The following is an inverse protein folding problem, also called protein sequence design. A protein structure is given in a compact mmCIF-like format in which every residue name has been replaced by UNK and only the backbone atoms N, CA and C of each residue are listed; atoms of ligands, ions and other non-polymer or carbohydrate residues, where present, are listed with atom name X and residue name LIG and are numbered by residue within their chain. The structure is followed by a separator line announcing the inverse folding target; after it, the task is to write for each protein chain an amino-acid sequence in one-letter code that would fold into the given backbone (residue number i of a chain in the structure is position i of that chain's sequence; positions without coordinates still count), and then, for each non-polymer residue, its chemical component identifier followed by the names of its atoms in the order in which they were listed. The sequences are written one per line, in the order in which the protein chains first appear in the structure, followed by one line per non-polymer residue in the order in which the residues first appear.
data_IF_032854270670
#
_entry.id   IF_032854270670
#
_cell.length_a   1.000
_cell.length_b   1.000
_cell.length_c   1.000
_cell.angle_alpha   90.00
_cell.angle_beta   90.00
_cell.angle_gamma   90.00
#
_symmetry.space_group_name_H-M   'P 1'
#
loop_
_entity.id
_entity.type
_entity.pdbx_description
1 polymer ?
#
# COMPACT_ATOMS: atom_id res chain seq x y z
N UNK A 1 -3.61 -18.98 -8.65
CA UNK A 1 -3.69 -18.13 -10.00
C UNK A 1 -2.86 -17.23 -9.99
N UNK A 2 -1.49 -16.68 -10.68
CA UNK A 2 -0.85 -15.92 -9.98
C UNK A 2 -1.16 -14.34 -10.67
N UNK A 3 -1.20 -13.38 -10.24
CA UNK A 3 -1.16 -12.07 -10.91
C UNK A 3 0.23 -11.46 -11.69
N UNK A 4 0.03 -11.27 -12.26
CA UNK A 4 1.07 -10.28 -12.98
C UNK A 4 2.13 -9.45 -12.33
N UNK A 5 3.16 -10.07 -11.69
CA UNK A 5 3.87 -9.37 -10.72
C UNK A 5 4.50 -7.70 -11.08
N UNK A 6 4.91 -8.18 -12.46
CA UNK A 6 6.06 -7.48 -12.78
C UNK A 6 4.58 -5.78 -13.38
N UNK A 7 3.63 -6.20 -13.81
CA UNK A 7 2.69 -5.12 -13.81
C UNK A 7 2.06 -4.57 -12.58
N UNK A 8 1.94 -5.28 -11.81
CA UNK A 8 1.57 -4.48 -10.19
C UNK A 8 2.68 -3.72 -9.75
N UNK A 9 3.74 -4.19 -9.94
CA UNK A 9 4.93 -3.18 -9.50
C UNK A 9 4.89 -2.46 -10.33
N UNK A 10 4.76 -2.40 -11.49
CA UNK A 10 4.83 -1.11 -12.77
C UNK A 10 2.99 -0.25 -12.35
N UNK A 11 2.21 -0.65 -12.21
CA UNK A 11 1.44 -0.01 -11.74
C UNK A 11 1.43 0.82 -9.76
N UNK A 12 2.15 0.59 -9.11
CA UNK A 12 2.49 0.42 -7.87
C UNK A 12 3.81 2.04 -8.15
N UNK A 13 4.36 2.02 -9.32
CA UNK A 13 5.53 2.76 -9.19
C UNK A 13 5.13 4.42 -9.23
N UNK A 14 3.80 4.75 -9.26
CA UNK A 14 3.92 5.89 -9.70
C UNK A 14 2.61 6.41 -7.87
N UNK A 15 3.41 7.59 -7.91
CA UNK A 15 2.55 8.52 -6.24
C UNK A 15 1.21 8.47 -6.07
N UNK A 16 0.76 8.94 -7.61
CA UNK A 16 -0.70 9.04 -7.70
C UNK A 16 -1.79 7.76 -7.56
N UNK A 17 -1.21 6.72 -7.79
CA UNK A 17 -1.72 5.43 -8.00
C UNK A 17 -1.54 4.68 -6.35
N UNK A 18 -0.02 4.70 -6.00
CA UNK A 18 -0.21 4.95 -4.90
C UNK A 18 -1.01 5.65 -3.74
N UNK A 19 -1.35 6.41 -3.96
CA UNK A 19 -2.46 7.62 -3.07
C UNK A 19 -3.58 6.62 -3.31
N UNK A 20 -4.20 6.66 -4.46
CA UNK A 20 -5.79 6.27 -5.18
C UNK A 20 -5.41 4.67 -3.94
N UNK A 21 -5.35 3.76 -4.12
CA UNK A 21 -4.88 2.58 -3.30
C UNK A 21 -5.45 2.71 -1.68
N UNK A 22 -4.75 3.60 -1.73
CA UNK A 22 -4.56 4.19 0.30
C UNK A 22 -6.15 4.80 0.68
N UNK A 23 -6.38 5.64 -0.14
CA UNK A 23 -7.72 6.08 0.01
C UNK A 23 -8.66 4.74 -0.09
N UNK A 24 -8.65 3.78 -1.15
CA UNK A 24 -9.45 2.79 -1.12
C UNK A 24 -9.55 1.93 -0.20
N UNK A 25 -8.07 1.64 0.24
CA UNK A 25 -8.19 0.65 2.12
C UNK A 25 -9.20 1.00 2.81
N UNK A 26 -9.62 1.99 2.96
CA UNK A 26 -10.52 2.66 3.67
C UNK A 26 -11.88 2.16 3.43
N UNK A 27 -12.19 2.33 2.15
CA UNK A 27 -13.45 2.69 1.55
C UNK A 27 -13.59 2.26 0.20
N UNK A 28 -15.00 1.94 -0.48
CA UNK A 28 -14.76 1.93 -1.69
C UNK A 28 -15.32 3.56 -2.17
N UNK A 29 -15.11 4.13 -2.96
CA UNK A 29 -14.97 5.61 -3.79
C UNK A 29 -15.38 5.56 -5.09
N UNK A 30 -15.88 6.92 -5.44
CA UNK A 30 -16.93 7.13 -6.78
C UNK A 30 -15.81 7.60 -7.19
N UNK A 31 -15.74 7.65 -8.71
CA UNK A 31 -14.69 7.97 -9.39
C UNK A 31 -14.62 9.84 -9.18
N UNK A 32 -15.60 10.45 -9.43
CA UNK A 32 -15.56 12.09 -8.55
C UNK A 32 -15.29 12.14 -7.37
N UNK A 33 -15.61 11.34 -6.35
CA UNK A 33 -14.80 11.51 -4.99
C UNK A 33 -13.22 11.15 -5.03
N UNK A 34 -12.44 9.92 -5.83
CA UNK A 34 -11.37 10.48 -6.16
C UNK A 34 -10.82 11.49 -6.79
N UNK A 35 -11.03 12.03 -7.74
CA UNK A 35 -10.75 13.40 -8.67
C UNK A 35 -10.80 13.94 -7.78
N UNK A 36 -11.69 14.36 -6.56
CA UNK A 36 -11.85 15.55 -5.78
C UNK A 36 -10.34 16.18 -5.02
N UNK A 37 -9.95 14.67 -4.62
CA UNK A 37 -8.78 14.31 -3.95
C UNK A 37 -7.17 15.07 -4.55
N UNK A 38 -7.01 15.05 -5.83
CA UNK A 38 -6.13 15.27 -6.39
C UNK A 38 -6.10 16.53 -7.21
N UNK A 39 -4.69 17.11 -7.12
CA UNK A 39 -4.69 18.48 -8.05
C UNK A 39 -4.77 17.95 -9.41
N UNK A 40 -5.10 17.52 -10.21
CA UNK A 40 -4.56 16.46 -11.57
C UNK A 40 -6.04 16.54 -12.17
N UNK A 41 -6.27 16.13 -13.19
CA UNK A 41 -7.54 16.06 -14.34
C UNK A 41 -8.47 14.94 -14.08
N UNK A 42 -9.58 15.14 -14.17
CA UNK A 42 -10.24 14.08 -13.70
C UNK A 42 -10.25 12.80 -14.82
N UNK A 43 -9.62 12.84 -16.10
CA UNK A 43 -8.99 12.37 -17.32
C UNK A 43 -8.02 11.47 -16.75
N UNK A 44 -7.05 12.29 -16.09
CA UNK A 44 -5.95 11.48 -15.68
C UNK A 44 -5.85 10.60 -14.33
N UNK A 45 -7.03 11.19 -13.42
CA UNK A 45 -7.43 10.20 -12.52
C UNK A 45 -7.77 8.81 -13.23
N UNK A 46 -9.04 9.28 -14.49
CA UNK A 46 -9.53 7.65 -14.83
C UNK A 46 -8.53 6.87 -15.81
N UNK A 47 -7.51 7.65 -16.20
CA UNK A 47 -6.31 6.35 -16.65
C UNK A 47 -5.51 5.91 -15.54
N UNK A 48 -5.21 6.97 -14.68
CA UNK A 48 -4.96 5.55 -13.20
C UNK A 48 -5.20 4.78 -12.40
N UNK A 49 -6.29 5.01 -12.95
CA UNK A 49 -7.73 3.50 -12.42
C UNK A 49 -7.80 2.52 -13.09
N UNK A 50 -7.66 3.00 -14.69
CA UNK A 50 -7.28 2.26 -15.44
C UNK A 50 -6.05 1.17 -15.52
N UNK A 51 -5.13 1.73 -15.12
CA UNK A 51 -4.06 0.56 -14.78
C UNK A 51 -4.23 -0.06 -13.67
N UNK A 52 -4.81 0.41 -12.81
CA UNK A 52 -5.07 -0.31 -11.59
C UNK A 52 -6.00 -1.64 -11.95
N UNK A 53 -7.15 -1.59 -12.64
CA UNK A 53 -7.57 -2.08 -12.99
C UNK A 53 -6.99 -3.55 -13.90
N UNK A 54 -6.40 -3.29 -14.74
CA UNK A 54 -5.96 -3.94 -15.55
C UNK A 54 -5.07 -4.98 -14.97
N UNK A 55 -4.54 -3.97 -13.72
CA UNK A 55 -3.66 -5.72 -12.60
C UNK A 55 -4.30 -5.74 -11.54
N UNK A 56 -5.72 -5.33 -11.65
CA UNK A 56 -6.50 -6.43 -10.26
C UNK A 56 -6.14 -5.78 -9.23
N UNK A 57 -5.60 -4.46 -9.02
CA UNK A 57 -5.90 -4.10 -7.43
C UNK A 57 -6.69 -3.15 -7.23
N UNK A 58 -7.77 -2.96 -8.44
CA UNK A 58 -9.09 -2.40 -8.33
C UNK A 58 -9.81 -2.87 -8.72
N UNK A 59 -11.11 -2.80 -8.30
CA UNK A 59 -12.18 -3.85 -8.70
C UNK A 59 -13.68 -2.62 -9.09
N UNK A 60 -14.29 -2.63 -10.48
CA UNK A 60 -15.09 -1.32 -10.78
C UNK A 60 -16.43 -1.97 -10.31
N UNK A 61 -17.24 -1.22 -9.94
CA UNK A 61 -18.46 -1.68 -9.47
C UNK A 61 -19.66 -0.09 -9.83
N UNK A 62 -20.51 -0.54 -10.93
CA UNK A 62 -21.39 0.18 -11.19
C UNK A 62 -23.04 0.33 -10.30
N UNK A 63 -23.17 1.32 -9.73
CA UNK A 63 -24.12 1.88 -8.92
C UNK A 63 -24.64 3.08 -9.56
N UNK A 64 -25.88 2.91 -10.13
CA UNK A 64 -26.44 3.80 -10.78
C UNK A 64 -26.07 4.60 -11.72
N UNK A 65 -25.81 5.86 -11.86
CA UNK A 65 -24.89 6.48 -12.61
C UNK A 65 -23.20 6.37 -12.38
N UNK A 66 -22.95 6.38 -11.35
CA UNK A 66 -21.62 6.46 -10.85
C UNK A 66 -21.03 5.05 -10.61
N UNK A 67 -19.89 5.05 -10.97
CA UNK A 67 -18.63 4.22 -11.18
C UNK A 67 -18.24 4.33 -10.04
N UNK A 68 -17.90 2.77 -8.91
CA UNK A 68 -17.33 3.17 -7.83
C UNK A 68 -15.99 2.22 -8.36
N UNK A 69 -15.10 2.28 -7.46
CA UNK A 69 -13.97 1.14 -6.81
C UNK A 69 -13.51 0.81 -5.86
N UNK A 70 -13.33 -0.54 -5.84
CA UNK A 70 -12.97 -0.84 -4.41
C UNK A 70 -11.38 -1.65 -4.87
N UNK A 71 -10.90 -1.34 -3.44
CA UNK A 71 -9.38 -2.19 -3.26
C UNK A 71 -9.50 -3.64 -3.26
N UNK A 72 -9.08 -4.17 -4.62
CA UNK A 72 -8.24 -5.55 -4.42
C UNK A 72 -6.75 -5.85 -3.78
N UNK A 73 -7.11 -6.70 -2.37
CA UNK A 73 -5.71 -6.17 -1.84
C UNK A 73 -4.85 -7.84 -2.26
N UNK A 74 -5.70 -8.62 -3.03
CA UNK A 74 -4.75 -9.85 -3.71
C UNK A 74 -3.50 -9.95 -4.15
N UNK A 75 -3.19 -9.21 -5.37
CA UNK A 75 -2.17 -8.90 -6.18
C UNK A 75 -1.40 -8.32 -5.23
N UNK A 76 -1.28 -8.04 -4.12
CA UNK A 76 -0.60 -7.22 -3.39
C UNK A 76 0.42 -8.08 -2.51
N UNK A 77 -0.24 -8.97 -2.22
CA UNK A 77 0.11 -10.22 -2.01
C UNK A 77 1.73 -11.17 -2.34
N UNK A 78 1.67 -11.02 -3.21
CA UNK A 78 3.10 -11.06 -4.50
C UNK A 78 4.22 -10.21 -4.63
N UNK A 79 4.00 -8.95 -3.83
CA UNK A 79 4.83 -8.18 -2.99
C UNK A 79 5.30 -8.25 -2.18
N UNK A 80 4.26 -8.63 -0.96
CA UNK A 80 4.53 -8.81 0.33
C UNK A 80 5.68 -10.09 0.04
N UNK A 81 5.55 -10.63 -0.68
CA UNK A 81 6.38 -12.19 -1.00
C UNK A 81 7.19 -11.74 -1.26
N UNK A 82 7.69 -10.78 -2.18
CA UNK A 82 8.79 -10.62 -2.82
C UNK A 82 9.71 -9.73 -1.16
N UNK A 83 9.18 -9.11 -0.61
CA UNK A 83 9.79 -8.29 0.55
C UNK A 83 10.00 -8.79 1.81
N UNK A 84 9.20 -10.12 1.78
CA UNK A 84 9.40 -11.42 3.04
C UNK A 84 10.81 -11.68 2.68
N UNK A 85 10.97 -12.12 1.34
CA UNK A 85 12.56 -12.50 1.26
C UNK A 85 13.60 -11.58 1.60
N UNK A 86 13.27 -10.39 2.03
CA UNK A 86 14.51 -9.61 2.53
C UNK A 86 13.98 -9.39 4.29
N UNK A 87 13.39 -10.00 4.73
CA UNK A 87 12.85 -9.76 6.01
C UNK A 87 13.33 -10.09 6.87
N UNK A 88 14.35 -10.81 6.91
CA UNK A 88 15.25 -11.35 7.57
C UNK A 88 16.68 -10.42 7.59
N UNK A 89 16.97 -9.64 6.47
CA UNK A 89 17.81 -8.93 6.87
C UNK A 89 17.39 -7.44 7.72
N UNK A 90 16.19 -7.00 7.85
CA UNK A 90 15.64 -5.95 8.91
C UNK A 90 15.70 -6.59 9.78
N UNK A 91 14.71 -7.75 10.31
CA UNK A 91 14.81 -7.90 11.44
C UNK A 91 16.21 -8.04 12.03
N UNK A 92 17.17 -8.03 11.53
CA UNK A 92 18.32 -8.34 11.90
C UNK A 92 19.29 -6.86 12.27
N UNK A 93 18.96 -5.55 11.50
CA UNK A 93 19.96 -4.70 11.29
C UNK A 93 18.75 -3.85 12.69
N UNK A 94 17.29 -4.56 12.72
CA UNK A 94 16.96 -3.82 13.83
C UNK A 94 17.17 -4.68 15.32
N UNK A 95 17.24 -5.49 15.29
CA UNK A 95 17.69 -5.90 16.61
C UNK A 95 19.32 -5.51 16.74
N UNK A 96 19.78 -5.10 15.94
CA UNK A 96 21.50 -4.88 15.97
C UNK A 96 21.28 -3.25 16.73
N UNK A 97 20.28 -2.68 15.78
CA UNK A 97 20.27 -1.50 16.96
C UNK A 97 19.54 -1.39 17.82
N UNK A 98 18.44 -2.23 18.10
CA UNK A 98 17.73 -2.37 19.95
C UNK A 98 18.60 -2.52 20.63
N UNK A 99 20.10 -3.92 20.38
CA UNK A 99 20.81 -3.91 20.90
C UNK A 99 21.34 -2.75 21.44
N UNK A 100 22.12 -1.98 20.80
CA UNK A 100 22.91 -0.99 20.40
C UNK A 100 21.98 0.20 21.52
N UNK A 101 20.96 0.21 21.50
CA UNK A 101 20.29 1.00 22.50
C UNK A 101 20.18 1.17 23.79
N UNK A 102 19.78 -0.56 23.78
CA UNK A 102 19.51 -1.27 25.19
C UNK A 102 20.99 -0.82 25.68
N UNK A 103 22.15 -1.50 25.25
CA UNK A 103 23.88 -0.83 26.44
C UNK A 103 23.97 0.55 26.77
N UNK A 104 23.42 1.29 25.76
CA UNK A 104 23.62 2.91 25.52
C UNK A 104 22.87 3.16 27.21
N UNK A 105 21.21 3.26 26.78
CA UNK A 105 20.49 3.69 27.69
C UNK A 105 20.31 2.83 28.50
N UNK A 106 20.58 1.75 29.10
CA UNK A 106 20.17 0.89 30.13
C UNK A 106 18.55 0.56 29.55
N UNK A 107 17.97 0.17 30.70
CA UNK A 107 16.68 -1.03 30.14
C UNK A 107 15.45 0.27 30.39
N UNK A 108 15.46 1.59 30.18
CA UNK A 108 14.40 2.34 30.61
C UNK A 108 13.54 2.22 29.36
N UNK A 109 14.21 2.41 28.39
CA UNK A 109 13.36 2.68 26.86
C UNK A 109 12.83 1.04 26.67
N UNK A 110 12.65 0.16 26.80
CA UNK A 110 12.86 -1.21 26.46
C UNK A 110 10.74 -1.22 26.21
N UNK A 111 10.64 -0.81 27.29
CA UNK A 111 9.02 -0.96 27.40
C UNK A 111 8.59 -0.08 26.17
N UNK A 112 8.99 1.33 26.26
CA UNK A 112 8.40 2.04 25.41
C UNK A 112 8.71 1.28 23.74
N UNK A 113 9.69 1.17 23.59
CA UNK A 113 9.67 0.27 22.30
C UNK A 113 9.05 -0.02 21.64
N UNK A 114 8.98 -1.37 23.12
CA UNK A 114 7.87 -2.29 22.45
C UNK A 114 6.52 -2.18 22.41
N UNK A 115 6.56 -1.22 23.29
CA UNK A 115 4.48 -0.90 22.58
C UNK A 115 5.06 -0.10 21.18
N UNK A 116 5.32 0.15 20.69
CA UNK A 116 5.35 0.83 19.44
C UNK A 116 5.45 -0.29 18.29
N UNK A 117 6.55 -1.40 18.58
CA UNK A 117 6.60 -1.89 17.43
C UNK A 117 5.80 -3.09 17.23
N UNK A 118 4.12 -2.97 18.27
CA UNK A 118 3.31 -4.00 18.29
C UNK A 118 1.99 -2.87 16.97
N UNK A 119 1.91 -1.73 16.83
CA UNK A 119 1.49 -0.92 16.03
C UNK A 119 1.93 -1.55 14.06
#
# INVERSE_FOLDING_TARGET
MAYNVDGVFSALADANRRQILTMLASNKMSVNSIAQSFPISRPAISRHLKILQRTNLVVPEQNGRERYYTLNPEPLKEVKKWLMFYDKFWNKKLNRLKHYLEEKDGSNTKEGFDKRSRR
#
